data_IF_828716649634
#
_entry.id   IF_828716649634
#
_cell.length_a   1.000
_cell.length_b   1.000
_cell.length_c   1.000
_cell.angle_alpha   90.00
_cell.angle_beta   90.00
_cell.angle_gamma   90.00
#
_symmetry.space_group_name_H-M   'P 1'
#
loop_
_entity.id
_entity.type
_entity.pdbx_description
1 polymer ?
#
# COMPACT_ATOMS: atom_id res chain seq x y z
N UNK A 1 7.43 6.61 -4.64
CA UNK A 1 5.08 6.61 -4.49
C UNK A 1 4.82 5.85 -6.13
N UNK A 2 3.38 5.48 -5.93
CA UNK A 2 2.97 4.88 -6.77
C UNK A 2 1.19 5.74 -6.60
N UNK A 3 0.45 5.86 -7.59
CA UNK A 3 -0.40 7.18 -8.20
C UNK A 3 -2.02 5.88 -7.89
N UNK A 4 -3.29 6.08 -7.24
CA UNK A 4 -4.07 6.00 -7.22
C UNK A 4 -4.00 4.33 -8.09
N UNK A 5 -4.80 4.32 -9.41
CA UNK A 5 -5.33 3.20 -9.95
C UNK A 5 -3.54 2.36 -10.76
N UNK A 6 -2.21 3.18 -10.08
CA UNK A 6 -1.33 2.23 -10.64
C UNK A 6 -1.21 0.72 -9.76
N UNK A 7 -1.25 1.47 -8.07
CA UNK A 7 -1.46 0.52 -7.23
C UNK A 7 -2.18 -1.04 -7.62
N UNK A 8 -3.12 -1.24 -8.71
CA UNK A 8 -3.44 -2.42 -8.90
C UNK A 8 -2.74 -3.35 -9.61
N UNK A 9 -1.78 -2.72 -10.20
CA UNK A 9 -0.60 -3.63 -10.95
C UNK A 9 0.50 -3.74 -9.77
N UNK A 10 0.69 -5.22 -9.96
CA UNK A 10 1.84 -5.65 -8.77
C UNK A 10 3.04 -5.17 -8.93
N UNK A 11 3.26 -4.62 -10.48
CA UNK A 11 4.50 -4.70 -11.38
C UNK A 11 4.87 -3.27 -10.46
N UNK A 12 3.54 -2.31 -10.47
CA UNK A 12 4.38 -0.92 -10.00
C UNK A 12 4.99 -1.13 -8.79
N UNK A 13 4.11 -1.31 -7.96
CA UNK A 13 4.89 -1.61 -6.55
C UNK A 13 5.75 -2.80 -6.18
N UNK A 14 5.98 -3.59 -6.64
CA UNK A 14 7.39 -4.11 -7.31
C UNK A 14 8.48 -3.85 -7.81
N UNK A 15 8.24 -2.73 -8.19
CA UNK A 15 9.88 -1.98 -9.08
C UNK A 15 10.15 -0.99 -8.13
N UNK A 16 9.23 -0.55 -7.20
CA UNK A 16 9.45 0.66 -6.02
C UNK A 16 10.05 -0.29 -5.23
N UNK A 17 9.88 -1.58 -4.48
CA UNK A 17 10.55 -2.51 -3.65
C UNK A 17 11.92 -2.86 -4.20
N UNK A 18 11.81 -3.02 -5.43
CA UNK A 18 13.14 -3.32 -6.35
C UNK A 18 14.44 -2.25 -6.53
N UNK A 19 13.58 -1.27 -6.85
CA UNK A 19 14.35 0.43 -6.44
C UNK A 19 14.88 0.66 -4.91
N UNK A 20 14.69 -0.74 -4.13
CA UNK A 20 14.84 0.15 -2.46
C UNK A 20 14.17 0.82 -1.48
N UNK A 21 12.93 1.00 -2.35
CA UNK A 21 11.78 1.66 -1.03
C UNK A 21 11.37 0.69 0.16
N UNK A 22 11.52 1.43 1.03
CA UNK A 22 10.79 1.05 2.36
C UNK A 22 9.76 1.10 2.95
N UNK A 23 8.93 2.35 2.63
CA UNK A 23 7.77 3.04 2.32
C UNK A 23 7.57 3.44 1.33
N UNK A 24 6.25 3.44 0.54
CA UNK A 24 5.46 3.22 -0.60
C UNK A 24 4.62 4.22 -0.17
N UNK A 25 4.64 5.31 -0.82
CA UNK A 25 3.09 6.03 -0.47
C UNK A 25 2.25 5.99 -1.76
N UNK A 26 0.66 5.96 -1.43
CA UNK A 26 0.05 6.17 -2.32
C UNK A 26 -1.17 7.11 -2.10
N UNK A 27 -1.54 8.34 -2.63
CA UNK A 27 -2.34 9.13 -2.92
C UNK A 27 -3.47 8.62 -3.50
N UNK A 28 -4.73 7.83 -3.28
CA UNK A 28 -5.63 7.68 -3.81
C UNK A 28 -6.99 8.32 -4.10
N UNK A 29 -7.66 8.12 -4.86
CA UNK A 29 -9.37 8.43 -4.53
C UNK A 29 -10.56 7.53 -4.89
N UNK A 30 -10.70 6.75 -3.90
CA UNK A 30 -11.56 5.76 -4.02
C UNK A 30 -12.88 5.91 -3.65
N UNK A 31 -13.85 5.82 -4.34
CA UNK A 31 -15.47 6.00 -4.20
C UNK A 31 -16.21 4.78 -3.14
N UNK A 32 -17.19 5.11 -3.00
CA UNK A 32 -17.98 4.65 -1.97
C UNK A 32 -18.48 2.61 -2.55
N UNK A 33 -18.80 2.95 -3.92
CA UNK A 33 -19.04 2.07 -4.59
C UNK A 33 -18.52 1.24 -5.13
N UNK A 34 -16.64 1.26 -4.51
CA UNK A 34 -16.20 0.31 -4.72
C UNK A 34 -15.43 -0.62 -3.95
N UNK A 35 -15.42 -1.89 -4.16
CA UNK A 35 -14.55 -2.83 -3.16
C UNK A 35 -13.47 -2.42 -2.05
N UNK A 36 -14.01 -1.25 -1.15
CA UNK A 36 -12.99 -1.25 0.14
C UNK A 36 -12.25 -2.06 0.53
N UNK A 37 -12.89 -3.41 1.28
CA UNK A 37 -12.16 -4.34 1.60
C UNK A 37 -11.24 -4.83 0.58
N UNK A 38 -11.82 -5.12 -0.47
CA UNK A 38 -10.29 -5.90 -1.45
C UNK A 38 -9.13 -4.94 -1.52
N UNK A 39 -9.30 -3.08 -1.60
CA UNK A 39 -8.40 -2.38 -1.48
C UNK A 39 -7.54 -2.63 -0.33
N UNK A 40 -8.08 -2.46 0.83
CA UNK A 40 -7.52 -2.96 1.96
C UNK A 40 -6.60 -4.34 1.71
N UNK A 41 -7.09 -5.29 1.58
CA UNK A 41 -6.37 -6.76 1.06
C UNK A 41 -5.25 -6.57 0.07
N UNK A 42 -5.59 -5.75 -1.14
CA UNK A 42 -4.13 -5.62 -1.90
C UNK A 42 -2.90 -4.59 -0.86
N UNK A 43 -3.12 -3.35 -0.88
CA UNK A 43 -2.47 -2.69 -0.01
C UNK A 43 -1.35 -3.47 0.81
N UNK A 44 -2.31 -4.40 1.82
CA UNK A 44 -1.56 -5.42 2.86
C UNK A 44 -0.85 -6.64 2.14
N UNK A 45 -1.43 -7.31 1.42
CA UNK A 45 -0.72 -8.33 0.28
C UNK A 45 0.60 -7.85 -0.30
N UNK A 46 0.55 -6.37 -0.95
CA UNK A 46 1.51 -5.95 -1.89
C UNK A 46 2.43 -5.27 -0.50
N UNK A 47 2.27 -4.85 0.65
CA UNK A 47 3.31 -4.56 1.79
C UNK A 47 3.94 -6.18 1.87
N UNK A 48 3.39 -7.35 1.94
CA UNK A 48 3.93 -8.17 2.54
C UNK A 48 4.83 -9.08 1.71
N UNK A 49 4.28 -8.97 0.21
CA UNK A 49 4.92 -9.52 -0.69
C UNK A 49 6.56 -8.86 -1.19
N UNK A 50 6.27 -7.37 -1.03
CA UNK A 50 7.65 -6.71 -1.12
C UNK A 50 8.53 -6.53 0.01
N UNK A 51 8.22 -6.96 1.21
CA UNK A 51 8.88 -6.23 2.24
C UNK A 51 8.65 -4.84 2.24
N UNK A 52 7.87 -4.52 1.98
CA UNK A 52 8.07 -2.17 2.52
C UNK A 52 6.16 -1.95 2.98
N UNK A 53 6.72 -1.08 3.81
CA UNK A 53 5.48 -0.60 4.39
C UNK A 53 4.61 0.28 3.37
N UNK A 54 3.54 0.27 3.07
CA UNK A 54 2.81 0.73 2.25
C UNK A 54 1.63 2.06 3.45
N UNK A 55 1.82 3.60 2.64
CA UNK A 55 0.56 4.26 3.14
C UNK A 55 0.06 4.95 2.04
N UNK A 56 -1.33 4.36 2.14
CA UNK A 56 -2.47 5.00 1.10
C UNK A 56 -3.14 6.07 1.28
N UNK A 57 -3.24 7.06 1.18
CA UNK A 57 -4.33 7.90 1.63
C UNK A 57 -5.27 8.62 0.89
N UNK A 58 -6.47 8.02 0.95
CA UNK A 58 -7.41 7.89 0.28
C UNK A 58 -8.55 9.59 0.75
N UNK A 59 -9.41 9.89 -0.83
CA UNK A 59 -9.97 11.10 -0.47
C UNK A 59 -11.28 10.93 0.27
N UNK A 60 -11.75 11.94 0.89
CA UNK A 60 -13.22 11.83 1.84
C UNK A 60 -14.09 13.11 1.24
N UNK A 61 -15.17 12.95 1.15
CA UNK A 61 -16.24 13.77 0.91
C UNK A 61 -16.90 13.33 -0.28
N UNK A 62 -17.42 14.03 -0.79
CA UNK A 62 -18.58 14.45 -1.85
C UNK A 62 -18.10 15.18 -2.89
N UNK A 63 -18.17 14.93 -4.30
CA UNK A 63 -18.15 15.72 -5.40
C UNK A 63 -18.96 15.29 -6.82
N UNK A 64 -20.13 16.52 -7.04
CA UNK A 64 -20.89 15.98 -7.81
C UNK A 64 -21.76 14.58 -7.27
N UNK A 65 -21.41 13.13 -7.76
CA UNK A 65 -22.55 13.10 -7.92
C UNK A 65 -21.16 11.49 -6.66
N UNK A 66 -19.88 11.60 -7.22
CA UNK A 66 -18.85 10.90 -6.31
C UNK A 66 -18.98 10.85 -4.84
N UNK A 67 -18.92 9.92 -4.24
CA UNK A 67 -18.55 9.97 -2.59
C UNK A 67 -17.75 8.93 -2.60
N UNK A 68 -16.32 9.42 -1.70
CA UNK A 68 -15.41 9.24 -1.59
C UNK A 68 -14.90 8.09 -0.35
N UNK A 69 -14.69 7.21 0.06
CA UNK A 69 -14.95 6.12 0.95
C UNK A 69 -13.80 6.79 2.09
N UNK A 70 -12.80 7.56 1.91
CA UNK A 70 -12.12 7.75 3.56
C UNK A 70 -11.02 6.45 3.26
N UNK A 71 -11.04 5.86 4.53
CA UNK A 71 -10.16 4.78 5.00
C UNK A 71 -8.74 4.29 4.16
N UNK A 72 -8.36 5.46 4.94
CA UNK A 72 -6.65 5.94 4.41
C UNK A 72 -6.06 4.50 5.54
N UNK A 73 -4.81 3.98 4.91
CA UNK A 73 -4.24 2.74 5.74
C UNK A 73 -2.93 3.06 5.64
N UNK A 74 -2.07 2.50 6.92
CA UNK A 74 -1.10 2.86 6.82
C UNK A 74 -0.66 1.22 7.51
N UNK A 75 0.46 -0.19 7.02
CA UNK A 75 0.87 -0.96 6.76
C UNK A 75 2.48 -0.66 6.94
N UNK A 76 2.72 -1.93 8.19
CA UNK A 76 4.05 -2.31 7.71
C UNK A 76 4.67 -3.07 7.62
N UNK A 77 5.81 -3.43 7.32
CA UNK A 77 6.65 -4.43 5.33
C UNK A 77 5.95 -5.74 5.80
N UNK A 78 5.35 -6.27 7.01
CA UNK A 78 4.82 -7.47 7.03
C UNK A 78 2.97 -7.70 7.01
N UNK A 79 2.61 -6.33 5.92
CA UNK A 79 1.16 -6.21 6.16
C UNK A 79 0.41 -6.49 6.95
N UNK A 80 0.89 -5.82 7.80
CA UNK A 80 -0.11 -5.59 8.92
C UNK A 80 -0.25 -4.75 9.86
N UNK A 81 -1.71 -4.00 9.45
CA UNK A 81 -2.00 -2.90 10.32
C UNK A 81 -2.12 -2.13 10.93
N UNK A 82 -1.20 -0.70 11.14
CA UNK A 82 -0.62 -0.03 11.93
C UNK A 82 -1.42 0.99 11.98
N UNK A 83 -2.22 1.97 11.50
CA UNK A 83 -3.21 2.85 11.75
C UNK A 83 -4.31 2.59 10.36
N UNK A 84 -5.66 2.65 10.65
CA UNK A 84 -6.51 2.80 9.73
C UNK A 84 -7.53 3.90 9.92
N UNK A 85 -7.93 4.74 9.02
CA UNK A 85 -8.44 5.94 8.95
C UNK A 85 -10.41 5.39 8.97
N UNK A 86 -11.10 6.25 9.38
CA UNK A 86 -12.52 6.28 9.20
C UNK A 86 -12.82 6.67 7.50
N UNK A 87 -14.42 6.88 7.66
CA UNK A 87 -15.04 7.54 6.13
C UNK A 87 -14.47 9.06 6.10
N UNK A 88 -14.45 9.82 7.41
CA UNK A 88 -14.73 11.14 7.58
C UNK A 88 -13.19 11.78 7.64
N UNK A 89 -12.92 13.34 7.16
CA UNK A 89 -12.00 13.82 7.05
C UNK A 89 -11.25 13.93 8.19
N UNK A 90 -9.99 13.34 8.51
CA UNK A 90 -8.80 13.34 9.57
C UNK A 90 -7.47 13.51 9.43
N UNK A 91 -6.61 13.40 10.07
CA UNK A 91 -5.06 13.53 9.98
C UNK A 91 -4.86 11.91 10.51
N UNK A 92 -4.11 10.96 10.33
CA UNK A 92 -3.64 9.72 10.56
C UNK A 92 -2.50 9.65 10.86
N UNK A 93 -1.91 9.93 12.58
CA UNK A 93 -0.54 9.70 12.40
C UNK A 93 -0.02 7.95 12.50
N UNK A 94 0.79 7.73 12.23
CA UNK A 94 1.68 5.98 12.25
C UNK A 94 3.34 6.66 12.62
N UNK A 95 3.57 5.40 13.26
CA UNK A 95 4.83 5.52 13.85
C UNK A 95 5.40 4.22 12.60
N UNK A 96 5.99 4.74 11.54
CA UNK A 96 6.76 3.43 11.25
C UNK A 96 8.11 2.79 11.12
N UNK A 97 8.55 1.99 11.23
CA UNK A 97 10.37 1.18 11.45
C UNK A 97 10.08 1.15 10.79
N UNK A 98 11.70 1.98 9.88
CA UNK A 98 11.86 2.22 8.31
C UNK A 98 12.98 0.81 8.29
N UNK A 99 13.61 0.46 9.66
CA UNK A 99 15.12 -0.47 9.48
C UNK A 99 13.97 -1.95 9.56
N UNK A 100 12.54 -2.35 9.63
CA UNK A 100 12.10 -3.31 9.60
C UNK A 100 12.00 -3.85 7.86
N UNK A 101 12.07 -3.53 7.20
CA UNK A 101 11.93 -3.32 5.86
C UNK A 101 13.24 -4.79 5.34
N UNK A 102 14.10 -3.78 6.13
CA UNK A 102 15.51 -4.66 5.65
C UNK A 102 15.71 -5.60 6.57
N UNK A 103 15.46 -6.27 7.49
CA UNK A 103 15.48 -7.09 8.44
C UNK A 103 14.56 -8.01 7.80
N UNK A 104 13.12 -7.55 7.30
CA UNK A 104 12.15 -8.63 6.92
C UNK A 104 12.56 -9.27 5.28
N UNK A 105 13.25 -8.38 4.32
CA UNK A 105 13.42 -9.06 3.32
C UNK A 105 14.87 -9.61 3.66
N UNK A 106 15.78 -10.16 4.57
CA UNK A 106 16.73 -11.04 4.76
C UNK A 106 16.32 -11.89 5.77
N UNK A 107 14.86 -12.34 5.82
CA UNK A 107 14.45 -13.26 6.79
C UNK A 107 13.35 -13.44 5.63
N UNK A 108 12.62 -13.17 4.83
CA UNK A 108 11.57 -13.71 3.97
C UNK A 108 12.27 -13.26 2.28
N UNK A 109 13.29 -13.46 1.54
CA UNK A 109 13.92 -13.17 0.65
C UNK A 109 13.06 -12.92 -1.10
N UNK A 110 11.33 -12.65 -0.94
CA UNK A 110 10.49 -12.74 -2.11
C UNK A 110 11.07 -12.00 -3.38
N UNK A 111 11.23 -10.79 -2.79
CA UNK A 111 11.86 -9.98 -3.85
C UNK A 111 13.50 -10.39 -5.10
N UNK A 112 14.56 -11.51 -4.18
CA UNK A 112 15.57 -11.80 -5.03
C UNK A 112 15.22 -13.21 -5.07
N UNK A 113 14.38 -14.29 -4.76
CA UNK A 113 14.17 -15.53 -5.32
C UNK A 113 12.98 -15.39 -6.78
N UNK A 114 13.02 -14.02 -7.57
CA UNK A 114 12.31 -14.12 -8.32
C UNK A 114 13.35 -14.66 -9.63
N UNK A 115 12.48 -15.33 -10.22
CA UNK A 115 12.94 -15.62 -11.78
C UNK A 115 12.43 -14.89 -13.11
N UNK A 116 13.29 -13.68 -13.03
CA UNK A 116 12.58 -12.62 -14.16
C UNK A 116 12.48 -13.26 -15.65
N UNK A 117 13.46 -13.89 -16.21
CA UNK A 117 13.98 -14.61 -16.79
C UNK A 117 12.80 -16.01 -17.53
N UNK A 118 11.78 -16.03 -16.80
CA UNK A 118 10.59 -16.60 -17.04
C UNK A 118 9.03 -15.62 -16.99
N UNK A 119 9.47 -14.75 -16.39
CA UNK A 119 7.90 -13.94 -16.59
C UNK A 119 8.09 -12.64 -18.00
N UNK A 120 6.84 -13.07 -18.65
CA UNK A 120 6.91 -12.26 -19.75
C UNK A 120 5.38 -11.12 -19.78
#
# INVERSE_FOLDING_TARGET
MVVCFDRHYSESIRTEAMLGADLILIPTANTEDEPAEMFDWEVKVQAFQNSAAVAMCNRTGAEGQMVFSGRSLVTDANGETIAQAGSGETLLYADVDMSASARIRGQRPYTQLRRPELYR
#
